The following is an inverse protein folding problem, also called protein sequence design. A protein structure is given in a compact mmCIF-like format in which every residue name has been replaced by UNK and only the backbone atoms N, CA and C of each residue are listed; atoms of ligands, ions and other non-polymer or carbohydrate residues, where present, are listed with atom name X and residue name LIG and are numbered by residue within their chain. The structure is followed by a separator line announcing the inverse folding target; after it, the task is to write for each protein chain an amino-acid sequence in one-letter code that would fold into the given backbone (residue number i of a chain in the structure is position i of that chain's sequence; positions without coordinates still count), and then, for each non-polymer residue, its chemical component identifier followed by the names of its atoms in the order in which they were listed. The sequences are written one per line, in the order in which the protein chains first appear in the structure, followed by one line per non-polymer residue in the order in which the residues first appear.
data_IF_854914137909
#
_entry.id   IF_854914137909
#
_cell.length_a   1.000
_cell.length_b   1.000
_cell.length_c   1.000
_cell.angle_alpha   90.00
_cell.angle_beta   90.00
_cell.angle_gamma   90.00
#
_symmetry.space_group_name_H-M   'P 1'
#
loop_
_entity.id
_entity.type
_entity.pdbx_description
1 polymer ?
#
# COMPACT_ATOMS: atom_id res chain seq x y z
N UNK A 1 -23.15 -11.15 47.41
CA UNK A 1 -23.54 -11.58 46.16
C UNK A 1 -23.20 -9.97 45.06
N UNK A 2 -21.95 -9.69 45.26
CA UNK A 2 -21.75 -8.54 44.30
C UNK A 2 -21.47 -8.83 42.39
N UNK A 3 -22.55 -7.98 41.75
CA UNK A 3 -22.48 -8.15 40.17
C UNK A 3 -21.01 -7.65 40.28
N UNK A 4 -20.42 -8.08 39.66
CA UNK A 4 -19.18 -7.55 38.83
C UNK A 4 -20.00 -6.76 37.88
N UNK A 5 -19.66 -5.59 37.79
CA UNK A 5 -19.79 -4.54 36.52
C UNK A 5 -18.39 -4.96 35.41
N UNK A 6 -19.34 -6.01 34.52
CA UNK A 6 -18.45 -5.88 33.11
C UNK A 6 -17.97 -4.31 32.73
N UNK A 7 -17.06 -3.94 33.06
CA UNK A 7 -16.18 -3.01 32.38
C UNK A 7 -16.24 -2.85 30.68
N UNK A 8 -17.01 -2.57 29.85
CA UNK A 8 -16.52 -2.10 28.80
C UNK A 8 -15.42 -2.07 27.88
N UNK A 9 -14.78 -2.53 28.87
CA UNK A 9 -13.10 -2.08 28.31
C UNK A 9 -12.45 -3.52 28.74
N UNK A 10 -13.48 -4.65 29.33
CA UNK A 10 -12.58 -5.91 29.51
C UNK A 10 -12.18 -6.26 28.34
N UNK A 11 -10.51 -6.85 28.00
CA UNK A 11 -9.82 -7.84 27.12
C UNK A 11 -11.37 -8.59 26.65
N UNK A 12 -12.22 -9.14 27.23
CA UNK A 12 -13.02 -10.16 26.92
C UNK A 12 -14.36 -9.32 26.06
N UNK A 13 -14.29 -8.16 26.85
CA UNK A 13 -15.55 -7.93 25.58
C UNK A 13 -15.34 -6.65 24.50
N UNK A 14 -14.23 -6.78 24.68
CA UNK A 14 -13.26 -6.32 23.29
C UNK A 14 -12.87 -7.41 22.42
N UNK A 15 -12.71 -8.27 22.70
CA UNK A 15 -12.72 -9.89 21.48
C UNK A 15 -14.02 -10.66 21.45
N UNK A 16 -14.68 -9.86 22.18
CA UNK A 16 -16.29 -11.00 21.72
C UNK A 16 -16.42 -10.40 20.38
N UNK A 17 -16.55 -8.95 20.06
CA UNK A 17 -17.36 -8.82 18.86
C UNK A 17 -16.35 -8.97 17.45
N UNK A 18 -15.26 -9.88 17.65
CA UNK A 18 -14.76 -10.70 16.71
C UNK A 18 -15.11 -12.07 16.52
N UNK A 19 -15.81 -13.03 17.75
CA UNK A 19 -16.15 -13.61 17.36
C UNK A 19 -17.64 -14.04 17.38
N UNK A 20 -18.23 -13.50 18.12
CA UNK A 20 -19.92 -13.10 18.16
C UNK A 20 -20.44 -12.03 17.84
N UNK A 21 -20.06 -11.16 17.48
CA UNK A 21 -20.70 -9.68 17.41
C UNK A 21 -20.68 -9.39 15.45
N UNK A 22 -20.44 -8.05 15.13
CA UNK A 22 -20.75 -7.43 13.78
C UNK A 22 -19.16 -7.59 13.14
N UNK A 23 -17.93 -8.17 13.96
CA UNK A 23 -16.93 -8.41 12.99
C UNK A 23 -16.29 -9.74 13.28
N UNK A 24 -17.33 -10.31 13.26
CA UNK A 24 -16.92 -12.60 13.64
C UNK A 24 -16.98 -12.60 12.33
N UNK A 25 -17.63 -12.33 10.77
CA UNK A 25 -17.17 -12.51 9.70
C UNK A 25 -15.81 -12.19 9.35
N UNK A 26 -14.95 -11.39 10.00
CA UNK A 26 -13.43 -11.67 9.72
C UNK A 26 -12.64 -12.51 10.03
N UNK A 27 -12.71 -12.99 11.80
CA UNK A 27 -11.82 -13.85 12.26
C UNK A 27 -12.27 -15.00 12.80
N UNK A 28 -13.83 -15.36 12.77
CA UNK A 28 -14.16 -16.59 13.48
C UNK A 28 -14.56 -17.43 12.18
N UNK A 29 -13.48 -17.88 12.11
CA UNK A 29 -12.63 -19.50 11.67
C UNK A 29 -12.59 -20.31 12.43
N UNK A 30 -12.83 -21.49 12.69
CA UNK A 30 -11.97 -22.56 13.36
C UNK A 30 -10.57 -22.84 13.03
N UNK A 31 -10.04 -22.56 11.77
CA UNK A 31 -8.65 -22.33 11.70
C UNK A 31 -8.47 -21.52 10.23
N UNK A 32 -7.29 -20.99 10.48
CA UNK A 32 -6.59 -20.01 9.47
C UNK A 32 -6.45 -20.88 8.14
N UNK A 33 -7.38 -20.11 6.71
CA UNK A 33 -7.15 -20.89 5.69
C UNK A 33 -6.78 -20.09 4.55
N UNK A 34 -5.74 -19.08 4.87
CA UNK A 34 -4.81 -18.28 4.24
C UNK A 34 -3.76 -19.33 4.14
N UNK A 35 -3.56 -20.00 2.75
CA UNK A 35 -2.35 -20.47 2.45
C UNK A 35 -1.41 -20.12 1.42
N UNK A 36 -0.67 -19.53 1.06
CA UNK A 36 0.71 -19.12 0.05
C UNK A 36 1.12 -20.33 -0.61
N UNK A 37 0.62 -21.82 -0.42
CA UNK A 37 1.35 -23.13 -1.09
C UNK A 37 0.80 -22.87 -2.29
N UNK A 38 1.61 -23.89 -2.95
CA UNK A 38 1.08 -24.15 -4.23
C UNK A 38 0.83 -23.49 -5.03
N UNK A 39 0.78 -22.05 -4.82
CA UNK A 39 0.50 -20.80 -6.13
C UNK A 39 1.55 -19.78 -5.96
N UNK A 40 1.86 -19.22 -7.04
CA UNK A 40 2.31 -18.24 -7.65
C UNK A 40 2.27 -16.54 -7.77
N UNK A 41 1.14 -16.77 -7.81
CA UNK A 41 0.24 -15.11 -7.54
C UNK A 41 -1.07 -15.51 -6.98
N UNK A 42 -1.01 -14.54 -6.00
CA UNK A 42 -2.09 -14.00 -5.07
C UNK A 42 -2.98 -12.50 -4.84
N UNK A 43 -4.03 -12.44 -4.99
CA UNK A 43 -5.02 -11.21 -5.17
C UNK A 43 -5.41 -11.21 -3.97
N UNK A 44 -5.72 -10.00 -3.08
CA UNK A 44 -6.18 -9.63 -2.10
C UNK A 44 -7.28 -8.38 -2.26
N UNK A 45 -8.36 -8.79 -2.05
CA UNK A 45 -9.64 -7.99 -2.54
C UNK A 45 -9.79 -6.48 -1.41
N UNK A 46 -9.56 -5.64 -1.13
CA UNK A 46 -9.53 -4.75 0.07
C UNK A 46 -10.73 -4.07 0.12
N UNK A 47 -11.23 -3.89 -0.67
CA UNK A 47 -12.11 -2.52 -1.17
C UNK A 47 -13.24 -2.82 0.76
N UNK A 48 -13.77 -3.61 0.42
CA UNK A 48 -14.73 -3.70 1.69
C UNK A 48 -14.31 -3.28 3.16
N UNK A 49 -12.61 -3.50 3.23
CA UNK A 49 -11.76 -3.56 4.26
C UNK A 49 -11.31 -2.22 4.59
N UNK A 50 -10.79 -1.50 3.24
CA UNK A 50 -10.63 -0.37 3.06
C UNK A 50 -11.57 0.97 3.81
N UNK A 51 -12.77 0.60 3.36
CA UNK A 51 -13.82 1.17 3.81
C UNK A 51 -13.96 1.47 5.11
N UNK A 52 -13.66 0.58 5.86
CA UNK A 52 -14.49 0.15 7.16
C UNK A 52 -12.94 0.24 7.89
N UNK A 53 -13.19 1.72 8.58
CA UNK A 53 -11.85 1.71 9.89
C UNK A 53 -11.61 0.92 10.97
N UNK A 54 -13.21 0.23 11.66
CA UNK A 54 -13.06 -0.67 12.79
C UNK A 54 -12.68 -2.03 12.69
N UNK A 55 -12.13 -2.58 11.23
CA UNK A 55 -12.22 -3.39 10.34
C UNK A 55 -10.48 -3.52 9.92
N UNK A 56 -10.17 -2.41 8.81
CA UNK A 56 -9.13 -1.79 8.43
C UNK A 56 -7.87 -2.43 9.02
N UNK A 57 -7.79 -2.14 10.32
CA UNK A 57 -6.17 -1.90 10.82
C UNK A 57 -6.07 -3.33 11.34
N UNK A 58 -7.01 -4.04 12.13
CA UNK A 58 -6.74 -5.44 12.31
C UNK A 58 -6.35 -6.12 11.02
N UNK A 59 -7.31 -6.52 9.79
CA UNK A 59 -7.86 -7.08 8.76
C UNK A 59 -5.98 -6.94 8.36
N UNK A 60 -5.31 -5.81 8.14
CA UNK A 60 -3.94 -5.39 7.50
C UNK A 60 -3.14 -5.60 8.41
N UNK A 61 -3.02 -5.91 9.76
CA UNK A 61 -2.35 -6.47 10.80
C UNK A 61 -2.00 -7.73 10.45
N UNK A 62 -3.22 -8.90 10.40
CA UNK A 62 -2.98 -9.85 9.93
C UNK A 62 -2.94 -10.08 8.54
N UNK A 63 -2.74 -9.25 7.73
CA UNK A 63 -2.18 -9.79 6.23
C UNK A 63 -0.89 -9.81 6.00
N UNK A 64 -0.21 -8.57 6.82
CA UNK A 64 0.74 -7.96 6.70
C UNK A 64 1.97 -9.33 7.81
N UNK A 65 1.22 -9.98 8.52
CA UNK A 65 1.85 -10.96 9.35
C UNK A 65 1.95 -12.28 8.74
N UNK A 66 0.71 -12.44 7.56
CA UNK A 66 1.22 -13.71 6.83
C UNK A 66 1.77 -13.38 5.50
N UNK A 67 2.13 -11.83 4.99
CA UNK A 67 3.18 -11.63 4.18
C UNK A 67 3.92 -11.35 4.58
N UNK A 68 4.95 -11.43 5.71
CA UNK A 68 6.55 -11.46 6.34
C UNK A 68 6.45 -12.76 6.51
N UNK A 69 5.53 -13.71 6.85
CA UNK A 69 6.24 -14.82 6.56
C UNK A 69 6.67 -15.56 5.15
N UNK A 70 6.24 -14.99 3.76
CA UNK A 70 6.72 -14.98 2.78
C UNK A 70 8.09 -15.01 2.31
N UNK A 71 8.54 -13.50 3.38
CA UNK A 71 9.63 -13.31 2.84
C UNK A 71 11.32 -13.84 3.94
N UNK A 72 11.22 -15.00 2.91
CA UNK A 72 12.10 -15.95 3.64
C UNK A 72 13.39 -16.18 2.46
N UNK A 73 14.05 -15.16 1.92
CA UNK A 73 14.80 -14.62 0.88
C UNK A 73 14.49 -14.96 -0.80
N UNK A 74 13.27 -16.19 -0.85
CA UNK A 74 12.85 -16.14 -2.28
C UNK A 74 12.48 -14.66 -2.96
N UNK A 75 12.37 -14.46 -4.11
CA UNK A 75 11.92 -13.24 -4.68
C UNK A 75 10.64 -13.17 -4.16
N UNK A 76 9.93 -12.09 -4.09
CA UNK A 76 8.86 -11.91 -3.42
C UNK A 76 8.76 -10.18 -4.65
N UNK A 77 7.35 -10.18 -5.06
CA UNK A 77 7.19 -8.90 -5.03
C UNK A 77 5.61 -8.58 -4.85
N UNK A 78 5.42 -7.89 -3.90
CA UNK A 78 4.48 -7.25 -3.54
C UNK A 78 3.74 -6.01 -4.13
N UNK A 79 2.90 -5.85 -4.53
CA UNK A 79 2.26 -4.85 -5.51
C UNK A 79 0.73 -4.07 -4.79
N UNK A 80 0.60 -2.92 -4.75
CA UNK A 80 -0.21 -2.33 -3.94
C UNK A 80 -1.26 -1.13 -4.77
N UNK A 81 -2.36 -1.86 -5.25
CA UNK A 81 -3.11 -0.06 -6.11
C UNK A 81 -3.77 0.28 -5.13
N UNK A 82 -3.81 1.38 -5.29
CA UNK A 82 -4.53 2.54 -4.70
C UNK A 82 -3.99 2.26 -3.26
N UNK A 83 -2.65 2.62 -2.96
CA UNK A 83 -2.35 2.27 -1.56
C UNK A 83 -1.93 3.36 -0.60
N UNK A 84 -2.55 4.59 -1.37
CA UNK A 84 -2.60 6.29 -1.10
C UNK A 84 -3.46 5.94 0.05
N UNK A 85 -4.80 5.17 0.00
CA UNK A 85 -5.76 4.99 1.02
C UNK A 85 -5.51 4.22 2.32
N UNK A 86 -4.27 3.45 2.14
CA UNK A 86 -3.61 2.86 2.85
C UNK A 86 -2.61 3.46 4.07
N UNK A 87 -2.08 4.81 3.47
CA UNK A 87 -1.54 5.50 3.84
C UNK A 87 -1.88 6.52 5.26
N UNK A 88 -3.12 6.68 5.01
CA UNK A 88 -3.75 7.46 5.69
C UNK A 88 -3.85 6.34 7.73
N UNK A 89 -3.91 4.61 7.55
CA UNK A 89 -3.79 4.46 8.51
C UNK A 89 -2.29 3.85 9.32
N UNK A 90 -2.13 4.55 10.37
CA UNK A 90 -0.95 4.67 10.98
C UNK A 90 -0.20 3.22 11.26
N UNK A 91 -0.61 2.20 11.16
CA UNK A 91 -0.20 0.95 10.99
C UNK A 91 0.57 0.50 10.22
N UNK A 92 -0.44 0.98 8.60
CA UNK A 92 0.48 0.29 7.45
C UNK A 92 1.14 1.55 7.14
N UNK A 93 1.00 2.53 7.78
CA UNK A 93 2.20 3.92 6.87
C UNK A 93 3.56 3.44 7.93
N UNK A 94 3.49 2.69 9.02
CA UNK A 94 4.94 2.47 9.76
C UNK A 94 5.10 1.37 8.91
N UNK A 95 4.50 0.33 8.82
CA UNK A 95 5.15 -0.62 8.26
C UNK A 95 5.56 -0.66 7.05
N UNK A 96 4.52 -0.11 5.95
CA UNK A 96 5.40 0.15 4.47
C UNK A 96 6.48 0.73 4.62
N UNK A 97 6.79 1.72 5.25
CA UNK A 97 7.82 2.71 5.46
C UNK A 97 9.29 1.57 5.86
N UNK A 98 8.46 0.71 6.64
CA UNK A 98 9.99 -0.46 7.67
C UNK A 98 10.16 -1.11 6.19
N UNK A 99 8.94 -2.27 5.35
CA UNK A 99 9.45 -2.59 4.62
C UNK A 99 10.26 -2.38 3.03
N UNK A 100 9.94 -0.93 2.80
CA UNK A 100 10.70 -0.14 1.88
C UNK A 100 12.17 -0.23 1.69
N UNK A 101 12.11 0.01 3.34
CA UNK A 101 13.53 0.33 3.92
C UNK A 101 14.39 -1.11 4.00
N UNK A 102 13.85 -2.26 3.99
CA UNK A 102 14.31 -3.85 4.56
C UNK A 102 13.88 -4.78 3.54
N UNK A 103 13.20 -4.88 2.66
CA UNK A 103 12.71 -5.59 1.89
C UNK A 103 13.27 -6.28 1.07
N UNK A 104 14.26 -5.24 0.31
CA UNK A 104 15.15 -5.25 -0.59
C UNK A 104 16.69 -6.86 -0.42
N UNK A 105 16.36 -7.02 1.18
CA UNK A 105 17.46 -7.59 1.69
C UNK A 105 16.65 -8.63 2.07
N UNK A 106 15.60 -8.78 2.01
CA UNK A 106 15.03 -10.23 1.49
C UNK A 106 14.95 -10.87 0.56
N UNK A 107 14.81 -9.71 -0.57
CA UNK A 107 15.17 -10.81 -2.12
C UNK A 107 14.14 -10.16 -2.47
N UNK A 108 12.79 -9.32 -1.85
CA UNK A 108 11.62 -8.71 -2.19
C UNK A 108 11.67 -7.15 -2.93
N UNK A 109 10.36 -6.79 -3.60
CA UNK A 109 10.22 -5.92 -4.16
C UNK A 109 8.73 -5.28 -4.10
N UNK A 110 8.53 -3.90 -3.53
CA UNK A 110 7.53 -3.34 -3.41
C UNK A 110 6.66 -2.13 -4.23
N UNK A 111 5.89 -2.89 -5.14
CA UNK A 111 5.65 -1.72 -6.18
C UNK A 111 3.99 -1.03 -5.28
N UNK A 112 4.31 0.26 -5.95
CA UNK A 112 2.71 1.22 -5.00
C UNK A 112 2.20 1.90 -6.19
N UNK A 113 0.96 1.71 -6.80
CA UNK A 113 0.33 2.20 -7.67
C UNK A 113 -0.81 3.39 -6.81
N UNK A 114 -0.81 4.50 -7.65
CA UNK A 114 -2.01 5.51 -7.26
C UNK A 114 -2.06 6.36 -8.60
N UNK A 115 -3.79 6.76 -8.81
CA UNK A 115 -4.41 7.68 -9.58
C UNK A 115 -3.49 8.89 -9.62
N UNK A 116 -3.26 9.21 -7.90
CA UNK A 116 -2.94 10.84 -7.65
C UNK A 116 -1.38 10.86 -7.30
N UNK A 117 -0.81 11.27 -8.16
CA UNK A 117 0.82 11.92 -7.22
C UNK A 117 0.42 12.67 -5.95
N UNK A 118 -0.15 13.66 -6.20
CA UNK A 118 -1.13 14.78 -4.94
C UNK A 118 -1.13 14.04 -3.81
N UNK A 119 -1.50 12.76 -4.08
CA UNK A 119 -1.98 12.00 -2.67
C UNK A 119 -0.75 11.45 -2.22
N UNK A 120 0.27 11.18 -2.52
CA UNK A 120 1.09 10.47 -2.28
C UNK A 120 2.00 11.71 -1.63
N UNK A 121 2.18 12.71 -2.48
CA UNK A 121 2.95 14.62 -1.81
C UNK A 121 2.50 14.60 -0.52
N UNK A 122 1.21 14.65 -0.15
CA UNK A 122 0.70 14.87 0.75
C UNK A 122 0.52 14.13 2.01
N UNK A 123 1.08 12.98 1.72
CA UNK A 123 0.94 12.14 2.83
C UNK A 123 2.63 12.55 3.88
N UNK A 124 2.29 12.04 4.97
CA UNK A 124 3.41 12.72 5.88
C UNK A 124 4.51 11.72 5.55
N UNK A 125 4.51 10.75 4.76
CA UNK A 125 5.51 9.42 4.78
C UNK A 125 6.02 9.62 3.76
N UNK A 126 5.47 11.09 3.14
CA UNK A 126 6.27 11.35 0.92
C UNK A 126 7.63 11.08 1.31
N UNK A 127 8.19 11.81 1.71
CA UNK A 127 9.52 12.16 1.35
C UNK A 127 9.92 10.06 1.81
N UNK A 128 10.16 9.51 2.53
CA UNK A 128 10.99 8.13 2.57
C UNK A 128 10.23 7.63 1.34
N UNK A 129 8.74 7.46 1.23
CA UNK A 129 8.46 6.75 0.45
C UNK A 129 8.89 7.24 -1.27
N UNK A 130 8.90 8.52 -1.78
CA UNK A 130 10.04 8.62 -2.77
C UNK A 130 11.30 8.36 -2.71
N UNK A 131 12.16 8.51 -1.46
CA UNK A 131 13.59 8.02 -1.22
C UNK A 131 13.84 6.88 -1.64
N UNK A 132 12.90 6.16 -1.17
CA UNK A 132 13.30 4.45 -1.36
C UNK A 132 12.45 3.69 -2.50
N UNK A 133 11.81 4.89 -3.50
CA UNK A 133 11.81 4.50 -4.83
C UNK A 133 12.59 4.33 -5.69
N UNK A 134 13.36 3.74 -5.95
CA UNK A 134 14.17 3.63 -6.75
C UNK A 134 13.84 4.06 -8.07
N UNK A 135 12.47 3.17 -8.48
CA UNK A 135 12.26 3.22 -9.80
C UNK A 135 10.62 4.01 -9.87
N UNK A 136 10.45 5.05 -10.72
CA UNK A 136 9.39 5.25 -10.35
C UNK A 136 8.57 5.61 -11.98
N UNK A 137 7.33 5.17 -12.21
CA UNK A 137 6.34 5.16 -13.56
C UNK A 137 5.52 6.10 -13.27
N UNK A 138 5.58 7.38 -14.26
CA UNK A 138 4.72 8.27 -14.70
C UNK A 138 3.91 8.22 -15.71
N UNK A 139 2.73 8.12 -15.56
CA UNK A 139 1.84 8.09 -16.88
C UNK A 139 1.50 9.58 -16.85
N UNK A 140 1.16 9.63 -18.25
CA UNK A 140 0.34 11.27 -19.05
C UNK A 140 -0.99 11.78 -18.19
N UNK A 141 -0.67 12.77 -17.58
CA UNK A 141 -1.82 13.63 -16.36
C UNK A 141 -1.69 14.86 -17.09
N UNK A 142 -3.13 15.36 -17.53
CA UNK A 142 -3.73 16.66 -17.95
C UNK A 142 -3.97 17.26 -16.33
N UNK A 143 -3.61 16.87 -15.61
CA UNK A 143 -4.21 17.73 -14.42
C UNK A 143 -2.68 17.68 -13.45
N UNK A 144 -1.91 17.21 -13.73
CA UNK A 144 -0.29 17.55 -13.30
C UNK A 144 -0.17 18.41 -12.59
N UNK A 145 0.09 18.53 -11.75
CA UNK A 145 0.54 20.07 -10.61
C UNK A 145 2.08 20.12 -10.66
N UNK A 146 2.83 21.12 -10.45
CA UNK A 146 4.40 21.30 -10.59
C UNK A 146 4.50 20.84 -8.98
N UNK A 147 4.09 21.23 -7.98
CA UNK A 147 4.19 21.31 -6.72
C UNK A 147 4.25 19.55 -5.99
N UNK A 148 3.81 19.02 -6.72
CA UNK A 148 4.10 17.19 -6.81
C UNK A 148 4.97 17.19 -7.52
N UNK A 149 4.90 17.36 -8.64
CA UNK A 149 5.72 16.56 -10.07
C UNK A 149 7.12 16.69 -10.09
N UNK A 150 7.29 18.05 -9.67
CA UNK A 150 8.95 18.71 -10.00
C UNK A 150 9.55 19.16 -8.57
N UNK A 151 8.41 19.30 -7.50
CA UNK A 151 9.62 19.76 -6.63
C UNK A 151 9.19 18.62 -5.72
N UNK A 152 8.14 17.49 -5.19
CA UNK A 152 8.34 16.18 -4.46
C UNK A 152 9.03 15.33 -5.22
N UNK A 153 9.04 14.76 -6.67
CA UNK A 153 9.21 13.73 -7.57
C UNK A 153 10.23 14.20 -7.83
N UNK A 154 11.21 15.34 -7.67
CA UNK A 154 12.18 15.56 -8.72
C UNK A 154 12.17 15.51 -9.86
N UNK A 155 11.08 15.53 -10.89
CA UNK A 155 11.06 15.86 -12.27
C UNK A 155 11.26 17.21 -12.52
N UNK A 156 12.00 17.14 -13.77
CA UNK A 156 12.81 18.16 -14.67
C UNK A 156 11.43 18.70 -15.62
N UNK A 157 11.51 20.19 -15.86
CA UNK A 157 10.50 20.85 -16.45
C UNK A 157 10.35 19.99 -18.08
N UNK A 158 10.98 19.30 -18.33
CA UNK A 158 10.65 18.43 -19.70
C UNK A 158 10.03 17.53 -19.32
N UNK A 159 10.45 16.55 -18.33
CA UNK A 159 9.62 15.44 -17.85
C UNK A 159 8.67 15.67 -17.66
N UNK A 160 8.02 16.89 -16.75
CA UNK A 160 6.49 17.34 -16.19
C UNK A 160 5.78 17.72 -17.76
N UNK A 161 6.54 18.19 -18.52
CA UNK A 161 6.15 18.41 -19.35
C UNK A 161 5.53 17.57 -20.66
N UNK A 162 6.50 16.66 -20.21
CA UNK A 162 5.61 15.55 -21.25
C UNK A 162 4.52 14.55 -20.77
N UNK A 163 4.58 14.82 -19.22
CA UNK A 163 3.30 14.09 -18.57
C UNK A 163 2.23 14.67 -18.71
N UNK A 164 2.25 16.03 -18.63
CA UNK A 164 1.22 17.22 -18.61
C UNK A 164 0.36 16.95 -20.50
N UNK A 165 1.85 17.19 -20.80
CA UNK A 165 0.81 17.51 -22.39
C UNK A 165 0.69 16.85 -23.15
N UNK A 166 1.40 15.12 -22.81
CA UNK A 166 0.97 14.17 -24.21
C UNK A 166 -0.36 13.41 -23.18
N UNK A 167 -1.66 13.22 -24.62
CA UNK A 167 -2.14 12.53 -25.09
C UNK A 167 -2.37 10.90 -23.86
N UNK A 168 -3.54 10.78 -23.00
CA UNK A 168 -3.29 9.37 -22.62
C UNK A 168 -3.37 7.81 -23.36
N UNK A 169 -4.37 8.24 -24.73
CA UNK A 169 -4.46 7.74 -25.71
C UNK A 169 -2.93 7.10 -26.47
N UNK A 170 -2.13 8.02 -26.15
CA UNK A 170 -0.87 7.20 -26.72
C UNK A 170 0.05 6.33 -25.97
N UNK A 171 -0.65 5.93 -24.93
CA UNK A 171 -0.28 4.49 -24.41
C UNK A 171 1.27 4.69 -23.97
N UNK A 172 2.28 6.16 -23.99
CA UNK A 172 2.91 6.47 -23.29
C UNK A 172 3.64 6.99 -21.64
N UNK A 173 4.51 6.53 -21.47
CA UNK A 173 4.84 6.61 -20.06
C UNK A 173 6.61 7.18 -19.64
N UNK A 174 6.44 7.85 -18.49
CA UNK A 174 8.15 8.07 -18.51
C UNK A 174 8.58 6.81 -17.40
N UNK A 175 9.63 6.20 -17.54
CA UNK A 175 10.20 5.76 -16.66
C UNK A 175 11.02 6.48 -15.59
N UNK A 176 11.56 6.49 -14.63
CA UNK A 176 12.72 7.57 -13.69
C UNK A 176 13.13 6.81 -12.99
N UNK A 177 14.49 6.40 -13.20
CA UNK A 177 15.57 5.72 -12.35
C UNK A 177 16.31 6.78 -12.09
N UNK A 178 16.53 7.23 -10.54
CA UNK A 178 17.15 8.10 -9.81
C UNK A 178 17.84 9.29 -10.81
N UNK A 179 18.53 10.12 -11.43
CA UNK A 179 18.67 10.51 -12.42
C UNK A 179 18.23 10.50 -13.75
N UNK A 180 18.00 9.35 -14.41
CA UNK A 180 17.95 8.69 -15.96
C UNK A 180 16.21 8.79 -15.91
N UNK A 181 15.60 8.97 -17.14
CA UNK A 181 14.63 8.82 -17.10
C UNK A 181 14.60 8.12 -19.04
N UNK A 182 13.44 7.49 -19.62
CA UNK A 182 13.14 6.94 -20.69
C UNK A 182 11.71 7.26 -20.73
N UNK A 183 11.35 7.35 -21.98
CA UNK A 183 9.69 7.21 -22.33
C UNK A 183 9.91 6.22 -23.05
N UNK A 184 8.76 5.27 -22.45
CA UNK A 184 8.12 3.72 -22.98
C UNK A 184 7.00 4.17 -23.52
N UNK A 185 6.52 3.05 -24.49
CA UNK A 185 5.29 2.83 -24.89
C UNK A 185 4.48 1.51 -24.92
N UNK A 186 3.59 1.08 -24.41
CA UNK A 186 2.72 0.06 -24.05
C UNK A 186 2.12 -0.46 -25.74
N UNK A 187 2.72 -1.60 -26.19
CA UNK A 187 2.02 -1.60 -27.80
C UNK A 187 0.68 -2.90 -27.21
#
# INVERSE_FOLDING_TARGET
MGRARSDANDLQSRLRQWFEGEKAWLFNAPQDVLSFSGRRIFGFDMTHILDNQDVRTPALMYLYHRLDELLTGEPVLIFMDEGWKLLQDPIFSNYIVDKMKTIRKLNGIVGFGTQSAADIARSPQSHTLIEQSATNLHFPNPRADEESYIRRFGLTAKEYAFIRNTPPERRTFLIKHGNDSVIARLD
#
